data_IF_745904602631
#
_entry.id   IF_745904602631
#
_cell.length_a   1.000
_cell.length_b   1.000
_cell.length_c   1.000
_cell.angle_alpha   90.00
_cell.angle_beta   90.00
_cell.angle_gamma   90.00
#
_symmetry.space_group_name_H-M   'P 1'
#
loop_
_entity.id
_entity.type
_entity.pdbx_description
1 polymer ?
#
# COMPACT_ATOMS: atom_id res chain seq x y z
N UNK A 1 39.55 -47.84 -29.12
CA UNK A 1 38.94 -47.60 -28.05
C UNK A 1 38.72 -46.30 -27.91
N UNK A 2 37.46 -45.48 -28.64
CA UNK A 2 37.23 -44.00 -28.27
C UNK A 2 36.15 -44.16 -27.57
N UNK A 3 36.44 -43.23 -25.94
CA UNK A 3 36.07 -42.69 -25.45
C UNK A 3 35.28 -41.79 -25.49
N UNK A 4 33.91 -42.00 -25.84
CA UNK A 4 32.66 -40.82 -25.66
C UNK A 4 32.78 -40.27 -24.69
N UNK A 5 33.56 -39.26 -24.07
CA UNK A 5 33.14 -37.96 -23.53
C UNK A 5 31.91 -37.94 -24.07
N UNK A 6 30.16 -37.96 -24.01
CA UNK A 6 29.25 -37.01 -23.58
C UNK A 6 29.48 -36.58 -22.36
N UNK A 7 30.47 -35.56 -22.12
CA UNK A 7 30.32 -34.15 -21.41
C UNK A 7 28.74 -33.85 -21.99
N UNK A 8 27.82 -34.26 -20.91
CA UNK A 8 26.24 -33.84 -20.40
C UNK A 8 26.12 -32.32 -20.15
N UNK A 9 27.14 -31.61 -20.94
CA UNK A 9 26.48 -29.80 -20.15
C UNK A 9 25.46 -29.78 -19.59
N UNK A 10 24.96 -30.30 -18.82
CA UNK A 10 23.73 -30.31 -18.50
C UNK A 10 23.84 -28.57 -17.95
N UNK A 11 23.63 -27.83 -19.07
CA UNK A 11 23.11 -26.29 -18.73
C UNK A 11 22.19 -26.45 -17.91
N UNK A 12 22.31 -26.54 -16.46
CA UNK A 12 21.26 -25.69 -15.55
C UNK A 12 20.70 -24.56 -15.94
N UNK A 13 19.91 -24.48 -16.91
CA UNK A 13 18.88 -22.88 -16.87
C UNK A 13 18.68 -23.40 -15.71
N UNK A 14 19.09 -22.31 -14.57
CA UNK A 14 18.49 -21.58 -13.48
C UNK A 14 18.21 -20.47 -14.16
N UNK A 15 16.47 -20.93 -14.78
CA UNK A 15 15.02 -19.98 -14.58
C UNK A 15 15.15 -19.00 -13.57
N UNK A 16 15.99 -17.85 -13.36
CA UNK A 16 15.77 -16.40 -12.61
C UNK A 16 14.71 -16.24 -13.16
N UNK A 17 13.30 -16.96 -12.59
CA UNK A 17 12.17 -16.25 -12.34
C UNK A 17 12.34 -14.97 -11.70
N UNK A 18 12.58 -13.88 -12.33
CA UNK A 18 12.28 -12.60 -11.23
C UNK A 18 11.23 -12.33 -10.84
N UNK A 19 10.98 -13.08 -9.59
CA UNK A 19 9.63 -12.27 -8.92
C UNK A 19 9.54 -11.12 -9.02
N UNK A 20 8.95 -9.84 -9.89
CA UNK A 20 8.89 -9.14 -9.34
C UNK A 20 7.86 -8.84 -7.89
N UNK A 21 7.82 -8.60 -6.78
CA UNK A 21 7.37 -8.60 -6.09
C UNK A 21 7.15 -7.12 -5.57
N UNK A 22 5.38 -6.66 -5.95
CA UNK A 22 4.93 -5.76 -6.02
C UNK A 22 5.63 -4.90 -4.85
N UNK A 23 5.85 -3.74 -4.58
CA UNK A 23 6.26 -3.34 -3.22
C UNK A 23 4.64 -3.13 -2.62
N UNK A 24 4.60 -2.92 -1.64
CA UNK A 24 3.30 -2.76 -0.51
C UNK A 24 2.83 -1.64 -0.89
N UNK A 25 3.58 -0.59 -0.92
CA UNK A 25 3.07 0.69 -1.19
C UNK A 25 2.32 0.94 -2.15
N UNK A 26 2.66 0.02 -3.64
CA UNK A 26 2.27 -0.18 -5.18
C UNK A 26 0.69 -0.76 -4.73
N UNK A 27 0.32 -1.57 -3.88
CA UNK A 27 -0.72 -2.03 -3.44
C UNK A 27 -1.61 -1.29 -2.70
N UNK A 28 -0.61 -0.64 -1.57
CA UNK A 28 -1.55 0.61 -0.67
C UNK A 28 -2.68 1.64 -2.14
N UNK A 29 -1.42 2.14 -2.70
CA UNK A 29 -1.96 3.02 -3.82
C UNK A 29 -2.83 2.61 -5.03
N UNK A 30 -2.46 1.17 -4.94
CA UNK A 30 -3.98 0.28 -6.26
C UNK A 30 -5.19 0.53 -5.54
N UNK A 31 -5.04 0.27 -3.93
CA UNK A 31 -6.41 0.33 -3.27
C UNK A 31 -7.15 1.66 -3.16
N UNK A 32 -6.15 2.64 -3.02
CA UNK A 32 -6.84 3.87 -2.82
C UNK A 32 -7.66 4.23 -4.47
N UNK A 33 -6.81 3.59 -5.76
CA UNK A 33 -7.57 4.15 -6.80
C UNK A 33 -8.57 3.36 -7.39
N UNK A 34 -9.09 2.34 -6.01
CA UNK A 34 -10.49 1.44 -7.17
C UNK A 34 -11.66 2.03 -5.70
N UNK A 35 -10.85 2.68 -4.51
CA UNK A 35 -11.90 2.95 -3.67
C UNK A 35 -12.26 1.55 -2.37
N UNK A 36 -11.15 0.38 -2.81
CA UNK A 36 -11.37 -0.35 -2.18
C UNK A 36 -10.60 -0.34 -0.54
N UNK A 37 -11.57 0.00 0.37
CA UNK A 37 -11.07 -0.21 2.08
C UNK A 37 -10.62 -1.18 2.56
N UNK A 38 -10.95 -2.60 2.13
CA UNK A 38 -10.72 -4.43 2.04
C UNK A 38 -9.44 -4.44 2.43
N UNK A 39 -8.92 -4.40 0.86
CA UNK A 39 -7.68 -4.06 0.10
C UNK A 39 -6.49 -3.22 0.82
N UNK A 40 -6.76 -1.99 0.81
CA UNK A 40 -6.23 -1.16 2.12
C UNK A 40 -5.91 -1.66 3.27
N UNK A 41 -6.91 -1.89 3.71
CA UNK A 41 -6.87 -2.30 5.33
C UNK A 41 -5.96 -3.39 5.71
N UNK A 42 -5.89 -4.53 4.57
CA UNK A 42 -4.99 -5.44 5.11
C UNK A 42 -3.24 -5.23 5.19
N UNK A 43 -2.58 -3.79 4.44
CA UNK A 43 -1.75 -3.39 4.92
C UNK A 43 -1.43 -2.40 6.57
N UNK A 44 -2.51 -2.72 7.06
CA UNK A 44 -2.55 -1.55 8.10
C UNK A 44 -1.21 -2.25 9.43
N UNK A 45 -0.79 -1.59 10.34
CA UNK A 45 -0.50 -1.88 11.07
C UNK A 45 -0.78 -2.55 12.60
N UNK A 46 -0.61 -3.25 13.54
CA UNK A 46 -1.35 -3.53 14.48
C UNK A 46 -2.01 -2.61 14.86
N UNK A 47 -1.46 -1.01 15.35
CA UNK A 47 -1.75 0.11 15.62
C UNK A 47 -1.46 1.21 14.49
N UNK A 48 -2.78 2.18 14.15
CA UNK A 48 -2.20 2.84 12.88
C UNK A 48 -3.19 4.47 13.46
N UNK A 49 -2.01 5.20 12.83
CA UNK A 49 -2.71 6.90 13.31
C UNK A 49 -3.51 6.93 11.93
N UNK A 50 -4.46 7.50 12.57
CA UNK A 50 -5.43 7.74 11.31
C UNK A 50 -6.25 9.35 11.71
N UNK A 51 -6.04 10.13 10.71
CA UNK A 51 -6.44 11.32 10.60
C UNK A 51 -7.72 11.59 9.96
N UNK A 52 -8.83 11.98 9.69
CA UNK A 52 -10.07 12.15 9.63
C UNK A 52 -10.34 13.68 9.27
N UNK A 53 -11.45 14.44 8.71
CA UNK A 53 -11.57 15.88 8.38
C UNK A 53 -11.92 16.17 10.02
N UNK A 54 -12.53 15.39 10.56
CA UNK A 54 -12.95 15.94 11.74
C UNK A 54 -12.50 15.21 13.22
N UNK A 55 -12.08 14.47 12.81
CA UNK A 55 -10.98 13.53 13.93
C UNK A 55 -9.74 13.06 13.72
N UNK A 56 -9.03 12.78 14.63
CA UNK A 56 -7.19 12.27 14.50
C UNK A 56 -6.97 10.97 15.58
N UNK A 57 -7.19 10.17 15.81
CA UNK A 57 -6.49 9.02 17.02
C UNK A 57 -5.66 8.11 16.52
N UNK A 58 -5.40 7.20 17.36
CA UNK A 58 -4.46 6.15 17.29
C UNK A 58 -5.68 4.71 17.42
N UNK A 59 -5.67 4.00 16.18
CA UNK A 59 -6.54 2.67 16.22
C UNK A 59 -5.74 1.47 16.51
N UNK A 60 -6.38 0.65 16.91
CA UNK A 60 -6.31 -0.85 16.23
C UNK A 60 -6.55 -0.80 14.96
N UNK A 61 -5.60 -1.99 14.59
CA UNK A 61 -6.17 -2.22 13.04
C UNK A 61 -7.73 -2.53 12.83
N UNK A 62 -8.09 -3.66 13.29
CA UNK A 62 -9.89 -3.85 13.14
C UNK A 62 -10.89 -2.67 13.56
N UNK A 63 -10.15 -1.55 14.11
CA UNK A 63 -11.09 -0.34 13.87
C UNK A 63 -10.86 0.74 13.18
N UNK A 64 -9.60 0.48 12.88
CA UNK A 64 -9.21 1.01 11.81
C UNK A 64 -9.31 1.02 10.46
N UNK A 65 -9.40 -0.28 10.22
CA UNK A 65 -10.66 -0.91 9.05
C UNK A 65 -12.50 -0.55 8.84
N UNK A 66 -13.24 -0.57 10.34
CA UNK A 66 -14.30 -0.26 9.91
C UNK A 66 -14.34 1.38 9.93
N UNK A 67 -13.35 2.33 10.34
CA UNK A 67 -13.51 3.52 9.98
C UNK A 67 -13.11 4.06 8.60
N UNK A 68 -12.54 3.56 8.31
CA UNK A 68 -11.83 3.92 6.71
C UNK A 68 -12.93 3.10 5.81
N UNK A 69 -13.66 2.13 6.33
CA UNK A 69 -14.48 1.60 5.57
C UNK A 69 -15.72 2.39 5.66
N UNK A 70 -16.00 2.75 6.44
CA UNK A 70 -17.33 3.86 6.46
C UNK A 70 -16.61 5.14 5.85
N UNK A 71 -15.94 5.61 6.05
CA UNK A 71 -15.25 7.21 5.31
C UNK A 71 -15.47 7.00 4.28
N UNK A 72 -14.92 5.86 3.26
CA UNK A 72 -14.83 5.21 1.75
C UNK A 72 -16.44 5.32 1.50
N UNK A 73 -17.43 4.67 2.18
CA UNK A 73 -18.17 4.52 1.78
C UNK A 73 -19.36 5.96 1.46
N UNK A 74 -19.17 6.58 3.06
CA UNK A 74 -19.91 7.76 3.09
C UNK A 74 -19.39 8.85 2.45
N UNK A 75 -18.42 8.83 1.90
CA UNK A 75 -17.92 10.16 0.98
C UNK A 75 -18.18 9.58 -0.06
N UNK A 76 -17.97 8.27 -0.78
CA UNK A 76 -18.36 7.71 -2.36
C UNK A 76 -16.81 7.80 -3.10
N UNK A 77 -15.58 7.39 -1.91
CA UNK A 77 -14.16 7.17 -2.90
C UNK A 77 -14.65 6.58 -4.57
N UNK A 78 -13.84 7.01 -5.36
CA UNK A 78 -13.86 6.74 -6.61
C UNK A 78 -12.61 6.55 -7.09
N UNK A 79 -11.42 7.18 -6.91
CA UNK A 79 -10.28 7.66 -7.21
C UNK A 79 -9.34 8.48 -6.60
N UNK A 80 -8.10 7.96 -6.96
CA UNK A 80 -6.91 8.46 -6.19
C UNK A 80 -5.70 8.31 -7.41
N UNK A 81 -5.36 10.40 -7.21
CA UNK A 81 -4.42 11.01 -8.22
C UNK A 81 -2.94 10.74 -7.28
N UNK A 82 -2.19 9.75 -8.01
CA UNK A 82 -1.04 10.45 -7.21
C UNK A 82 -0.26 11.17 -7.11
N UNK A 83 0.55 12.09 -6.14
CA UNK A 83 1.04 13.30 -6.68
C UNK A 83 2.56 13.14 -6.33
N UNK A 84 3.01 12.45 -5.74
CA UNK A 84 4.53 11.91 -4.86
C UNK A 84 4.46 10.84 -4.13
N UNK A 85 5.68 9.92 -4.53
CA UNK A 85 5.69 8.78 -3.83
C UNK A 85 7.30 8.71 -3.49
N UNK A 86 7.76 8.48 -2.66
CA UNK A 86 9.03 8.16 -2.24
C UNK A 86 9.57 7.35 -1.34
N UNK A 87 10.89 7.50 -0.61
CA UNK A 87 11.55 6.77 0.41
C UNK A 87 11.54 7.44 1.88
N UNK A 88 11.47 7.44 3.13
CA UNK A 88 11.94 8.28 4.19
C UNK A 88 12.81 6.95 4.65
N UNK A 89 13.19 7.22 6.09
CA UNK A 89 14.03 6.53 6.56
C UNK A 89 13.37 5.42 7.02
N UNK A 90 12.14 5.02 7.99
CA UNK A 90 11.04 3.98 8.09
C UNK A 90 10.50 3.03 7.05
N UNK A 91 10.43 3.56 6.05
CA UNK A 91 9.88 2.81 5.01
C UNK A 91 9.43 3.90 3.81
N UNK A 92 8.34 3.25 2.92
CA UNK A 92 7.55 4.40 2.11
C UNK A 92 7.00 5.21 2.12
N UNK A 93 6.59 6.18 1.06
CA UNK A 93 5.24 7.01 1.69
C UNK A 93 4.72 7.62 0.25
N UNK A 94 3.55 8.13 0.37
CA UNK A 94 2.79 8.55 -0.92
C UNK A 94 1.83 9.71 -0.27
N UNK A 95 1.89 10.67 -1.33
CA UNK A 95 0.92 12.00 -1.12
C UNK A 95 0.09 11.93 -2.42
N UNK A 96 -1.25 12.32 -2.12
CA UNK A 96 -2.05 12.30 -3.42
C UNK A 96 -3.29 12.99 -2.98
N UNK A 97 -4.61 12.81 -4.27
CA UNK A 97 -5.48 13.16 -4.10
C UNK A 97 -6.58 12.44 -4.01
N UNK A 98 -7.28 11.91 -2.78
CA UNK A 98 -8.53 11.09 -2.89
C UNK A 98 -9.74 12.16 -3.56
N UNK A 99 -10.06 11.16 -4.65
CA UNK A 99 -11.37 11.68 -5.24
C UNK A 99 -12.77 11.13 -5.05
N UNK A 100 -13.30 11.87 -4.45
CA UNK A 100 -14.80 11.03 -3.95
C UNK A 100 -15.66 11.93 -4.32
N UNK A 101 -17.17 11.40 -4.18
CA UNK A 101 -18.36 11.84 -4.17
C UNK A 101 -18.47 13.23 -3.82
N UNK A 102 -18.47 12.82 -2.51
CA UNK A 102 -18.68 14.64 -1.33
C UNK A 102 -17.25 15.82 -1.41
N UNK A 103 -16.42 15.53 -2.78
CA UNK A 103 -15.70 15.94 -2.53
C UNK A 103 -14.07 15.47 -2.69
N UNK A 104 -12.90 16.24 -2.79
CA UNK A 104 -11.58 15.36 -2.55
C UNK A 104 -11.23 15.45 -1.75
N UNK A 105 -10.06 14.81 -1.51
CA UNK A 105 -9.30 15.00 0.24
C UNK A 105 -7.77 14.56 -0.35
N UNK A 106 -7.03 15.56 0.00
CA UNK A 106 -5.89 15.02 0.15
C UNK A 106 -4.92 14.31 1.40
N UNK A 107 -4.05 13.38 0.46
CA UNK A 107 -4.40 11.81 1.03
C UNK A 107 -2.62 11.60 1.39
N UNK A 108 -2.57 11.53 2.94
CA UNK A 108 -1.03 11.32 2.95
C UNK A 108 -0.82 9.74 3.78
N UNK A 109 -0.39 8.72 2.98
CA UNK A 109 0.10 7.43 3.23
C UNK A 109 1.89 7.34 4.16
N UNK A 110 2.15 6.98 4.70
CA UNK A 110 3.06 6.36 5.57
C UNK A 110 3.31 5.51 6.08
N UNK A 111 4.46 4.90 5.52
CA UNK A 111 4.82 3.14 5.65
C UNK A 111 6.29 2.98 6.84
N UNK A 112 5.90 2.07 7.48
CA UNK A 112 6.83 1.70 7.97
C UNK A 112 7.62 0.01 8.01
N UNK A 113 8.87 -0.03 8.26
CA UNK A 113 9.29 -1.74 8.42
C UNK A 113 9.19 -2.06 9.63
N UNK A 114 8.16 -3.44 9.46
CA UNK A 114 7.94 -4.42 11.11
C UNK A 114 8.02 -5.90 10.76
N UNK A 115 9.05 -6.15 11.34
CA UNK A 115 9.44 -7.90 11.10
C UNK A 115 9.42 -8.13 9.84
N UNK A 116 10.12 -7.27 8.86
CA UNK A 116 10.34 -7.63 7.69
C UNK A 116 9.27 -7.29 6.85
N UNK A 117 8.29 -6.79 7.16
CA UNK A 117 7.13 -6.50 6.38
C UNK A 117 6.69 -4.94 6.37
N UNK A 118 6.92 -4.22 5.31
CA UNK A 118 6.22 -3.16 4.68
C UNK A 118 4.88 -2.96 5.32
N UNK A 119 4.08 -1.74 6.33
CA UNK A 119 3.02 -1.85 6.76
C UNK A 119 2.79 -0.46 7.10
N UNK A 120 1.46 0.18 6.78
CA UNK A 120 0.94 1.59 6.99
C UNK A 120 0.88 1.68 8.39
N UNK A 121 1.74 2.74 8.62
CA UNK A 121 1.42 3.37 10.09
C UNK A 121 0.65 4.21 10.24
N UNK A 122 0.32 5.44 9.22
CA UNK A 122 -0.02 6.64 9.61
C UNK A 122 -0.63 6.87 8.11
N UNK A 123 -2.16 7.13 8.25
CA UNK A 123 -2.88 7.45 7.05
C UNK A 123 -3.60 9.33 7.61
N UNK A 124 -3.79 10.24 6.88
CA UNK A 124 -4.15 11.49 6.81
C UNK A 124 -5.11 11.54 5.85
N UNK A 125 -6.21 12.26 6.06
CA UNK A 125 -7.08 12.35 4.85
C UNK A 125 -8.20 13.92 5.69
N UNK A 126 -7.69 14.75 4.43
CA UNK A 126 -7.86 15.67 4.58
C UNK A 126 -8.60 16.66 3.31
N UNK A 127 -9.76 17.79 3.45
CA UNK A 127 -10.71 17.96 3.00
C UNK A 127 -9.91 19.09 2.25
N UNK A 128 -10.28 18.89 1.01
CA UNK A 128 -9.43 20.37 0.12
C UNK A 128 -10.90 21.27 0.36
N UNK A 129 -10.33 22.68 -0.12
CA UNK A 129 -11.15 23.63 -0.14
C UNK A 129 -10.95 23.88 -1.28
#
# INVERSE_FOLDING_TARGET
>A
MKIIFNTLLSVSFILFTSFIQKENIEEVISALRTGNSSELSKYFDDTIELTLPDKSDSYSKAQAQLIVKDFFKNNGVKGFELKHKGNAPDGHFCIGTLQANSGNFRTNVFMKIRNGKEVVKEIRFQAIE
#
